data_IF_744511426397
#
_entry.id   IF_744511426397
#
_cell.length_a   1.000
_cell.length_b   1.000
_cell.length_c   1.000
_cell.angle_alpha   90.00
_cell.angle_beta   90.00
_cell.angle_gamma   90.00
#
_symmetry.space_group_name_H-M   'P 1'
#
loop_
_entity.id
_entity.type
_entity.pdbx_description
1 polymer ?
#
# COMPACT_ATOMS: atom_id res chain seq x y z
N UNK A 1 6.08 -6.27 -11.83
CA UNK A 1 5.31 -4.83 -11.92
C UNK A 1 4.39 -5.26 -10.44
N UNK A 2 4.34 -3.95 -9.67
CA UNK A 2 3.63 -3.80 -8.59
C UNK A 2 1.79 -3.54 -9.02
N UNK A 3 0.68 -3.93 -8.72
CA UNK A 3 -0.48 -3.37 -8.53
C UNK A 3 -1.09 -3.72 -7.24
N UNK A 4 -2.21 -3.46 -6.80
CA UNK A 4 -3.03 -2.82 -5.94
C UNK A 4 -3.73 -3.25 -6.19
N UNK A 5 -5.14 -3.55 -5.17
CA UNK A 5 -6.54 -4.31 -5.02
C UNK A 5 -6.80 -3.02 -4.99
N UNK A 6 -8.33 -2.78 -5.35
CA UNK A 6 -9.50 -1.61 -4.93
C UNK A 6 -9.62 -1.19 -3.87
N UNK A 7 -9.62 -2.46 -2.58
CA UNK A 7 -9.47 -2.29 -1.15
C UNK A 7 -8.18 -1.42 -0.68
N UNK A 8 -7.04 -2.21 -0.92
CA UNK A 8 -5.53 -1.34 -0.82
C UNK A 8 -5.78 -0.12 -1.32
N UNK A 9 -6.28 0.32 -2.32
CA UNK A 9 -6.26 1.73 -3.00
C UNK A 9 -7.33 2.39 -1.65
N UNK A 10 -8.36 2.48 -1.46
CA UNK A 10 -9.15 2.83 -0.86
C UNK A 10 -8.82 2.98 0.79
N UNK A 11 -7.93 1.92 1.43
CA UNK A 11 -7.58 2.67 2.73
C UNK A 11 -6.27 3.39 2.66
N UNK A 12 -5.40 2.95 1.32
CA UNK A 12 -4.00 3.95 1.38
C UNK A 12 -4.60 5.49 1.28
N UNK A 13 -5.61 5.46 0.47
CA UNK A 13 -5.95 7.05 0.51
C UNK A 13 -6.59 7.56 1.26
N UNK A 14 -7.65 6.96 2.05
CA UNK A 14 -7.69 6.92 3.30
C UNK A 14 -6.91 7.53 4.61
N UNK A 15 -5.36 6.66 4.88
CA UNK A 15 -4.69 7.10 5.60
C UNK A 15 -3.86 8.02 5.02
N UNK A 16 -3.63 8.21 3.74
CA UNK A 16 -2.53 8.99 3.17
C UNK A 16 -3.85 10.92 3.45
N UNK A 17 -4.99 10.71 3.41
CA UNK A 17 -5.62 11.92 3.69
C UNK A 17 -5.75 12.55 5.02
N UNK A 18 -5.89 11.45 5.66
CA UNK A 18 -5.98 11.39 7.26
C UNK A 18 -4.59 12.21 7.67
N UNK A 19 -3.36 11.78 7.39
CA UNK A 19 -2.23 12.24 7.83
C UNK A 19 -2.14 13.56 7.48
N UNK A 20 -1.94 13.72 6.34
CA UNK A 20 -1.97 15.40 5.58
C UNK A 20 -2.86 16.21 6.41
N UNK A 21 -4.12 15.57 6.76
CA UNK A 21 -4.51 16.47 7.84
C UNK A 21 -3.71 17.37 9.04
N UNK A 22 -2.53 16.63 9.45
CA UNK A 22 -1.79 17.08 10.53
C UNK A 22 -0.81 17.41 10.00
N UNK A 23 0.11 16.94 8.82
CA UNK A 23 1.42 17.17 8.21
C UNK A 23 1.08 16.81 6.78
N UNK A 24 0.80 18.30 6.01
CA UNK A 24 0.69 17.88 4.63
C UNK A 24 1.85 17.26 3.63
N UNK A 25 3.20 17.21 4.33
CA UNK A 25 4.35 16.50 3.61
C UNK A 25 4.08 15.18 3.51
N UNK A 26 3.08 15.07 4.66
CA UNK A 26 3.12 13.13 4.55
C UNK A 26 2.92 12.71 3.49
N UNK A 27 3.31 11.18 3.12
CA UNK A 27 2.67 10.37 2.40
C UNK A 27 2.74 8.92 2.95
N UNK A 28 2.55 8.18 2.13
CA UNK A 28 2.42 6.85 2.25
C UNK A 28 3.30 6.12 1.71
N UNK A 29 4.81 5.23 2.58
CA UNK A 29 5.88 4.92 2.06
C UNK A 29 5.08 2.70 2.69
N UNK A 30 5.24 1.68 1.78
CA UNK A 30 5.66 0.79 1.35
C UNK A 30 6.94 -0.02 2.16
N UNK A 31 6.62 -1.01 3.00
CA UNK A 31 7.56 -1.14 3.63
C UNK A 31 7.74 -2.61 3.77
N UNK A 32 8.77 -3.44 3.25
CA UNK A 32 8.57 -5.13 3.04
C UNK A 32 9.24 -4.99 4.45
N UNK A 33 8.43 -6.45 4.92
CA UNK A 33 8.41 -6.96 6.40
C UNK A 33 8.90 -7.81 6.44
N UNK A 34 10.09 -8.75 7.26
CA UNK A 34 10.67 -9.46 7.34
C UNK A 34 10.05 -10.65 7.05
N UNK A 35 9.96 -12.28 6.29
CA UNK A 35 8.44 -12.88 6.22
C UNK A 35 7.56 -12.51 4.82
N UNK A 36 7.97 -11.77 3.95
CA UNK A 36 7.42 -11.82 2.78
C UNK A 36 6.43 -10.94 2.73
N UNK A 37 5.79 -10.38 3.79
CA UNK A 37 4.69 -9.17 3.83
C UNK A 37 4.57 -7.99 3.30
N UNK A 38 4.04 -7.17 3.40
CA UNK A 38 4.69 -5.65 3.55
C UNK A 38 3.88 -4.99 4.46
N UNK A 39 4.04 -3.68 4.74
CA UNK A 39 3.38 -2.96 5.81
C UNK A 39 3.03 -1.42 5.21
N UNK A 40 3.06 -0.18 5.38
CA UNK A 40 2.28 0.84 5.10
C UNK A 40 3.07 1.51 6.38
N UNK A 41 3.70 2.86 5.95
CA UNK A 41 4.39 3.24 6.98
C UNK A 41 4.28 4.98 6.70
N UNK A 42 3.73 6.17 7.56
CA UNK A 42 3.60 7.39 6.92
C UNK A 42 4.79 8.70 7.34
N UNK A 43 5.46 8.47 6.32
CA UNK A 43 6.49 9.68 5.78
C UNK A 43 6.72 10.55 5.44
N UNK A 44 7.32 11.82 5.80
CA UNK A 44 7.32 13.13 4.86
C UNK A 44 8.74 12.76 3.91
N UNK A 45 9.62 11.77 4.09
CA UNK A 45 10.84 11.30 3.55
C UNK A 45 10.87 10.21 2.93
N UNK A 46 10.99 10.33 1.16
CA UNK A 46 11.30 9.26 0.92
C UNK A 46 12.61 8.69 0.55
N UNK A 47 13.00 7.16 0.85
CA UNK A 47 14.63 6.96 0.45
C UNK A 47 14.61 7.07 -0.72
N UNK A 48 16.37 7.01 -1.01
CA UNK A 48 17.22 6.90 -2.20
C UNK A 48 16.32 6.27 -2.99
N UNK A 49 15.99 4.96 -2.57
CA UNK A 49 15.66 3.81 -3.05
C UNK A 49 14.09 3.47 -3.69
N UNK A 50 13.17 4.45 -3.13
CA UNK A 50 12.28 4.43 -3.14
C UNK A 50 11.55 5.06 -4.31
N UNK A 51 10.46 4.03 -5.22
CA UNK A 51 10.32 4.95 -6.36
C UNK A 51 8.65 5.42 -6.50
N UNK A 52 8.59 6.56 -6.68
CA UNK A 52 7.53 7.39 -6.58
C UNK A 52 6.66 7.10 -6.95
N UNK A 53 5.38 6.86 -6.82
CA UNK A 53 4.45 5.98 -7.53
C UNK A 53 2.88 6.84 -7.19
N UNK A 54 2.84 7.59 -8.24
CA UNK A 54 1.72 8.59 -8.52
C UNK A 54 0.29 7.73 -8.71
N UNK A 55 -1.02 7.46 -7.93
CA UNK A 55 -2.36 7.10 -8.11
C UNK A 55 -3.23 8.03 -8.97
N UNK A 56 -4.07 7.59 -10.12
CA UNK A 56 -5.11 8.08 -10.64
C UNK A 56 -6.04 8.77 -9.41
N UNK A 57 -6.18 7.97 -8.38
CA UNK A 57 -6.72 8.29 -6.95
C UNK A 57 -6.50 10.16 -5.98
N UNK A 58 -5.42 10.83 -7.12
CA UNK A 58 -4.34 11.31 -6.61
C UNK A 58 -4.05 10.91 -5.28
N UNK A 59 -3.26 10.55 -4.70
CA UNK A 59 -1.73 10.20 -3.74
C UNK A 59 -1.18 9.59 -4.05
N UNK A 60 0.05 9.84 -3.66
CA UNK A 60 1.58 9.64 -3.88
C UNK A 60 2.05 8.39 -2.49
N UNK A 61 2.58 7.53 -3.31
CA UNK A 61 3.13 6.20 -2.83
C UNK A 61 4.42 5.95 -2.81
N UNK A 62 5.50 6.02 -1.44
CA UNK A 62 6.53 5.58 -1.83
C UNK A 62 6.82 3.79 -2.09
N UNK A 63 7.49 2.99 -2.64
CA UNK A 63 7.63 2.22 -3.06
C UNK A 63 9.30 1.53 -2.99
N UNK A 64 9.86 0.66 -2.18
CA UNK A 64 10.72 0.05 -2.28
C UNK A 64 11.20 -0.26 -4.13
N UNK A 65 12.63 -0.32 -4.74
CA UNK A 65 12.52 -0.98 -5.61
C UNK A 65 12.53 -2.36 -5.79
N UNK A 66 12.32 -3.03 -6.70
CA UNK A 66 12.23 -4.53 -6.70
C UNK A 66 11.13 -5.27 -6.11
N UNK A 67 10.18 -4.39 -5.32
CA UNK A 67 8.30 -4.81 -5.19
C UNK A 67 7.62 -5.23 -6.45
N UNK A 68 7.42 -6.28 -6.58
CA UNK A 68 6.67 -7.16 -7.36
C UNK A 68 5.50 -7.83 -7.07
N UNK A 69 4.27 -7.83 -7.23
CA UNK A 69 3.14 -8.84 -6.97
C UNK A 69 1.79 -7.76 -6.82
N UNK A 70 0.83 -7.79 -5.91
CA UNK A 70 0.10 -7.37 -5.74
C UNK A 70 -0.34 -6.86 -4.33
N UNK A 71 -0.76 -5.63 -3.82
CA UNK A 71 -0.82 -5.21 -2.64
C UNK A 71 -2.13 -5.21 -2.34
N UNK A 72 -2.71 -6.67 -1.27
CA UNK A 72 -3.90 -6.37 -1.20
C UNK A 72 -4.26 -6.03 0.32
N UNK A 73 -5.20 -6.01 0.65
CA UNK A 73 -5.77 -6.05 2.51
C UNK A 73 -6.78 -7.13 2.94
N UNK A 74 -6.37 -7.77 4.10
CA UNK A 74 -6.75 -8.47 4.68
C UNK A 74 -7.57 -8.47 5.65
N UNK A 75 -9.16 -8.51 5.72
CA UNK A 75 -9.95 -8.22 6.96
C UNK A 75 -10.42 -9.20 8.17
N UNK A 76 -10.31 -8.71 8.96
CA UNK A 76 -10.93 -7.76 9.94
C UNK A 76 -9.79 -6.55 10.40
N UNK A 77 -8.56 -6.79 10.29
CA UNK A 77 -7.24 -5.71 10.48
C UNK A 77 -7.07 -5.14 9.60
N UNK A 78 -7.12 -4.84 8.89
CA UNK A 78 -6.53 -3.76 7.51
C UNK A 78 -5.22 -3.76 7.64
N UNK A 79 -4.93 -5.46 7.11
CA UNK A 79 -3.34 -5.86 7.36
C UNK A 79 -3.18 -5.84 5.58
N UNK A 80 -2.03 -4.73 5.51
CA UNK A 80 -1.15 -5.01 3.77
C UNK A 80 -0.82 -6.52 3.67
N UNK A 81 -0.57 -6.85 2.48
CA UNK A 81 0.10 -8.50 2.39
C UNK A 81 0.46 -7.61 0.75
N UNK A 82 1.58 -8.49 0.15
CA UNK A 82 2.26 -8.88 -0.78
C UNK A 82 2.09 -10.09 -1.66
N UNK A 83 1.11 -10.10 -2.32
CA UNK A 83 0.53 -11.14 -3.08
C UNK A 83 1.35 -11.76 -4.13
N UNK A 84 2.30 -12.55 -4.17
CA UNK A 84 2.82 -13.31 -5.26
C UNK A 84 2.11 -13.32 -6.60
N UNK A 85 2.88 -12.68 -7.95
CA UNK A 85 2.36 -13.02 -9.32
C UNK A 85 2.02 -14.49 -9.68
N UNK A 86 0.46 -14.40 -9.44
CA UNK A 86 0.36 -15.84 -9.84
C UNK A 86 -0.41 -16.58 -8.74
N UNK A 87 -0.80 -16.07 -7.84
CA UNK A 87 -1.89 -16.35 -6.25
C UNK A 87 -2.87 -15.54 -6.52
N UNK A 88 -3.89 -16.21 -6.73
CA UNK A 88 -5.10 -16.09 -7.07
C UNK A 88 -5.58 -15.22 -6.40
N UNK A 89 -6.24 -14.38 -6.89
CA UNK A 89 -7.43 -13.44 -6.31
C UNK A 89 -8.66 -14.14 -5.62
N UNK A 90 -8.38 -13.87 -4.06
CA UNK A 90 -9.21 -14.37 -3.18
C UNK A 90 -9.36 -12.67 -2.53
N UNK A 91 -10.24 -12.05 -2.96
CA UNK A 91 -10.81 -11.05 -1.96
C UNK A 91 -11.47 -11.97 -1.41
N UNK A 92 -11.69 -11.94 0.03
CA UNK A 92 -12.04 -12.37 0.88
C UNK A 92 -13.12 -11.75 1.24
N UNK A 93 -14.14 -11.27 0.64
CA UNK A 93 -15.53 -10.39 0.65
C UNK A 93 -16.26 -11.58 1.76
N UNK A 94 -16.32 -12.11 2.62
CA UNK A 94 -17.38 -12.27 3.19
C UNK A 94 -18.36 -11.57 3.31
N UNK A 95 -19.00 -12.01 2.22
CA UNK A 95 -20.56 -11.63 1.60
C UNK A 95 -21.42 -11.91 3.18
N UNK A 96 -21.83 -10.94 3.65
CA UNK A 96 -23.02 -11.39 4.56
C UNK A 96 -23.91 -12.39 3.90
#
# INVERSE_FOLDING_TARGET
MLAFTDWAIEILSRADAAARRFNPDVRVRIVREAGGGVRFELTDEADPTDRVMEHESGFTLFVPEGLEGTVDVIEPHDQLILRSPGDPERSSRATP
#
